data_IF_157874990163
#
_entry.id   IF_157874990163
#
_cell.length_a   1.000
_cell.length_b   1.000
_cell.length_c   1.000
_cell.angle_alpha   90.00
_cell.angle_beta   90.00
_cell.angle_gamma   90.00
#
_symmetry.space_group_name_H-M   'P 1'
#
loop_
_entity.id
_entity.type
_entity.pdbx_description
1 polymer ?
#
# COMPACT_ATOMS: atom_id res chain seq x y z
N UNK A 1 -2.68 -35.59 -61.14
CA UNK A 1 -4.25 -34.79 -60.01
C UNK A 1 -3.47 -35.51 -58.76
N UNK A 2 -3.18 -34.55 -57.91
CA UNK A 2 -2.51 -35.18 -56.39
C UNK A 2 -3.26 -34.26 -55.37
N UNK A 3 -3.88 -34.65 -54.79
CA UNK A 3 -5.11 -33.96 -53.65
C UNK A 3 -4.03 -33.24 -52.55
N UNK A 4 -3.62 -32.05 -52.57
CA UNK A 4 -3.25 -31.37 -51.67
C UNK A 4 -4.11 -31.61 -50.15
N UNK A 5 -3.75 -32.03 -49.54
CA UNK A 5 -4.23 -32.68 -47.73
C UNK A 5 -4.42 -31.14 -47.49
N UNK A 6 -5.73 -31.16 -46.97
CA UNK A 6 -6.57 -30.29 -46.63
C UNK A 6 -5.88 -30.10 -44.97
N UNK A 7 -4.65 -28.99 -44.66
CA UNK A 7 -4.14 -28.69 -43.14
C UNK A 7 -5.65 -28.53 -42.40
N UNK A 8 -5.92 -29.47 -41.46
CA UNK A 8 -6.75 -29.81 -40.77
C UNK A 8 -6.94 -28.24 -39.62
N UNK A 9 -8.03 -27.76 -39.90
CA UNK A 9 -8.45 -26.27 -39.92
C UNK A 9 -8.74 -26.26 -38.01
N UNK A 10 -7.58 -25.46 -36.99
CA UNK A 10 -7.64 -25.59 -35.81
C UNK A 10 -9.08 -25.15 -35.77
N UNK A 11 -9.71 -25.11 -34.47
CA UNK A 11 -10.88 -24.33 -33.97
C UNK A 11 -9.94 -22.68 -33.51
N UNK A 12 -10.49 -21.77 -32.96
CA UNK A 12 -9.42 -20.71 -32.76
C UNK A 12 -9.43 -20.66 -31.39
N UNK A 13 -10.08 -21.97 -30.40
CA UNK A 13 -10.24 -22.20 -28.53
C UNK A 13 -8.61 -22.85 -28.90
N UNK A 14 -8.33 -23.81 -30.03
CA UNK A 14 -7.86 -25.07 -29.94
C UNK A 14 -6.08 -24.22 -30.31
N UNK A 15 -6.06 -23.27 -31.19
CA UNK A 15 -5.00 -22.10 -31.51
C UNK A 15 -4.72 -21.58 -30.41
N UNK A 16 -5.33 -21.08 -29.74
CA UNK A 16 -5.29 -19.79 -28.38
C UNK A 16 -4.51 -20.33 -27.24
N UNK A 17 -5.33 -22.12 -27.27
CA UNK A 17 -5.24 -22.68 -26.05
C UNK A 17 -3.01 -23.55 -26.56
N UNK A 18 -2.50 -23.68 -27.67
CA UNK A 18 -1.30 -23.97 -28.04
C UNK A 18 -0.63 -22.81 -28.14
N UNK A 19 -1.55 -21.72 -28.21
CA UNK A 19 -0.24 -20.28 -28.16
C UNK A 19 -0.04 -20.55 -26.77
N UNK A 20 -0.97 -19.98 -25.72
CA UNK A 20 -0.86 -19.79 -23.95
C UNK A 20 0.08 -20.69 -23.74
N UNK A 21 0.18 -22.42 -24.01
CA UNK A 21 1.00 -23.56 -23.51
C UNK A 21 2.17 -23.04 -23.60
N UNK A 22 2.78 -22.40 -25.47
CA UNK A 22 4.03 -21.95 -25.38
C UNK A 22 4.64 -20.65 -25.41
N UNK A 23 3.43 -20.03 -24.95
CA UNK A 23 4.24 -18.78 -24.24
C UNK A 23 4.23 -19.20 -22.41
N UNK A 24 3.63 -20.03 -22.06
CA UNK A 24 4.01 -20.48 -20.50
C UNK A 24 5.18 -21.06 -20.43
N UNK A 25 5.57 -21.93 -21.11
CA UNK A 25 6.66 -22.51 -21.30
C UNK A 25 7.78 -21.49 -21.55
N UNK A 26 7.71 -20.31 -22.24
CA UNK A 26 8.74 -19.16 -22.49
C UNK A 26 8.22 -18.07 -21.58
N UNK A 27 8.45 -18.49 -20.57
CA UNK A 27 8.08 -17.00 -19.60
C UNK A 27 9.71 -15.75 -19.71
N UNK A 28 8.71 -14.80 -19.95
CA UNK A 28 10.17 -13.85 -20.31
C UNK A 28 11.30 -13.66 -18.72
N UNK A 29 12.47 -13.73 -19.02
CA UNK A 29 13.06 -13.38 -17.29
C UNK A 29 12.59 -12.33 -16.63
N UNK A 30 13.32 -12.22 -15.27
CA UNK A 30 12.82 -11.35 -14.16
C UNK A 30 14.43 -10.17 -14.28
N UNK A 31 13.40 -9.05 -14.23
CA UNK A 31 14.80 -8.19 -14.28
C UNK A 31 14.49 -6.90 -12.92
N UNK A 32 15.07 -6.55 -12.11
CA UNK A 32 15.09 -6.00 -11.18
C UNK A 32 15.44 -4.37 -11.88
N UNK A 33 14.10 -3.01 -11.65
CA UNK A 33 14.12 -1.96 -12.02
C UNK A 33 13.82 -1.08 -10.95
N UNK A 34 14.22 0.05 -11.03
CA UNK A 34 13.61 1.38 -10.09
C UNK A 34 12.13 1.55 -10.35
N UNK A 35 11.47 1.36 -9.14
CA UNK A 35 9.89 2.04 -9.15
C UNK A 35 9.56 2.48 -10.20
N UNK A 36 10.11 3.96 -10.36
CA UNK A 36 10.06 4.85 -10.95
C UNK A 36 9.20 3.84 -12.84
N UNK A 37 10.10 2.72 -13.23
CA UNK A 37 10.26 2.48 -14.34
C UNK A 37 9.46 1.27 -14.51
N UNK A 38 8.81 0.90 -13.33
CA UNK A 38 8.15 -0.15 -13.35
C UNK A 38 6.62 -0.05 -13.72
N UNK A 39 6.55 1.14 -14.16
CA UNK A 39 5.09 1.65 -14.26
C UNK A 39 4.53 0.75 -15.79
N UNK A 40 3.26 -0.02 -15.67
CA UNK A 40 2.60 -0.83 -16.47
C UNK A 40 3.62 -2.18 -16.91
N UNK A 41 4.33 -2.44 -16.23
CA UNK A 41 5.28 -3.48 -16.11
C UNK A 41 4.77 -4.94 -15.25
N UNK A 42 5.46 -5.89 -15.52
CA UNK A 42 3.83 -7.16 -15.55
C UNK A 42 5.09 -7.78 -13.55
N UNK A 43 4.74 -7.67 -12.41
CA UNK A 43 5.93 -8.07 -11.28
C UNK A 43 5.84 -9.58 -11.87
N UNK A 44 7.58 -9.78 -11.57
CA UNK A 44 8.17 -10.88 -11.83
C UNK A 44 8.05 -11.95 -11.12
N UNK A 45 7.59 -11.62 -9.46
CA UNK A 45 7.72 -12.44 -8.36
C UNK A 45 6.40 -11.54 -7.95
N UNK A 46 6.06 -12.15 -6.35
CA UNK A 46 5.14 -11.47 -5.40
C UNK A 46 5.57 -10.03 -4.87
N UNK A 47 5.59 -8.78 -4.79
CA UNK A 47 6.05 -7.96 -4.56
C UNK A 47 5.61 -7.96 -2.71
N UNK A 48 6.17 -8.05 -1.99
CA UNK A 48 5.60 -8.10 -0.43
C UNK A 48 6.21 -7.34 -0.20
N UNK A 49 5.28 -6.82 1.59
CA UNK A 49 5.86 -6.01 2.56
C UNK A 49 6.78 -6.16 3.42
N UNK A 50 7.86 -5.24 3.14
CA UNK A 50 9.18 -5.33 3.84
C UNK A 50 8.60 -5.65 5.69
N UNK A 51 7.61 -4.72 5.97
CA UNK A 51 7.85 -4.54 7.52
C UNK A 51 6.10 -3.66 7.53
N UNK A 52 5.41 -3.98 8.56
CA UNK A 52 4.43 -3.41 9.10
C UNK A 52 4.21 -2.08 8.27
N UNK A 53 2.84 -1.42 7.71
CA UNK A 53 2.37 -0.77 7.33
C UNK A 53 1.01 -0.26 8.34
N UNK A 54 0.55 0.69 9.00
CA UNK A 54 1.63 2.16 9.76
C UNK A 54 2.79 0.61 10.72
N UNK A 55 3.66 1.28 10.26
CA UNK A 55 4.62 0.20 11.77
C UNK A 55 4.47 0.51 13.32
N UNK A 56 3.74 1.41 13.40
CA UNK A 56 3.47 1.71 14.99
C UNK A 56 2.11 1.82 15.02
N UNK A 57 1.46 1.81 15.94
CA UNK A 57 0.14 2.47 16.29
C UNK A 57 0.45 4.33 16.02
N UNK A 58 -1.00 4.87 15.36
CA UNK A 58 -1.21 6.37 14.99
C UNK A 58 -2.28 7.06 15.60
N UNK A 59 -2.38 8.02 16.15
CA UNK A 59 -3.56 8.85 15.93
C UNK A 59 -4.88 8.76 14.85
N UNK A 60 -6.16 8.60 15.31
CA UNK A 60 -6.62 8.93 13.80
C UNK A 60 -7.37 10.33 14.07
N UNK A 61 -7.46 10.89 15.23
CA UNK A 61 -7.78 12.60 15.38
C UNK A 61 -6.71 12.99 16.26
N UNK A 62 -6.86 14.86 16.21
CA UNK A 62 -6.15 15.89 17.02
C UNK A 62 -7.00 15.31 18.34
N UNK A 63 -6.37 15.67 19.69
CA UNK A 63 -6.55 14.94 20.88
C UNK A 63 -5.47 15.19 22.26
N UNK A 64 -6.16 13.82 22.92
CA UNK A 64 -5.16 13.76 23.42
C UNK A 64 -4.47 12.35 24.21
N UNK A 65 -3.62 11.88 23.55
CA UNK A 65 -3.34 10.27 23.85
C UNK A 65 -3.14 10.26 25.41
N UNK A 66 -3.59 9.06 25.95
CA UNK A 66 -3.68 8.64 27.37
C UNK A 66 -3.68 7.10 27.44
N UNK A 67 -3.64 7.04 28.63
CA UNK A 67 -3.72 5.13 29.10
C UNK A 67 -5.42 4.90 29.01
N UNK A 68 -6.03 3.70 28.86
CA UNK A 68 -7.33 3.44 28.43
C UNK A 68 -7.64 3.37 30.38
N UNK A 69 -7.06 2.60 30.77
CA UNK A 69 -7.21 2.85 32.16
C UNK A 69 -6.82 4.09 33.12
N UNK A 70 -6.91 5.02 32.17
CA UNK A 70 -6.87 6.20 32.98
C UNK A 70 -7.90 6.88 32.76
N UNK A 71 -8.88 6.33 31.89
CA UNK A 71 -9.86 6.80 31.64
C UNK A 71 -11.34 7.10 33.01
N UNK A 72 -11.93 8.22 32.65
CA UNK A 72 -12.90 8.23 33.86
C UNK A 72 -14.03 7.78 33.88
N UNK A 73 -14.79 6.78 34.41
CA UNK A 73 -15.71 5.84 34.42
C UNK A 73 -16.90 6.68 35.37
N UNK A 74 -17.16 7.64 35.32
CA UNK A 74 -17.89 8.85 35.61
C UNK A 74 -17.17 10.72 35.54
N UNK A 75 -18.00 10.92 35.85
CA UNK A 75 -17.41 12.74 36.07
C UNK A 75 -16.12 13.20 35.08
N UNK A 76 -15.17 13.46 35.50
CA UNK A 76 -14.22 13.74 34.95
C UNK A 76 -13.20 13.62 35.61
N UNK A 77 -12.01 13.24 35.19
CA UNK A 77 -10.32 13.40 35.66
C UNK A 77 -9.60 14.25 34.47
N UNK A 78 -8.69 14.50 35.73
CA UNK A 78 -7.43 16.17 35.29
C UNK A 78 -6.37 14.46 34.96
N UNK A 79 -5.68 15.37 34.00
CA UNK A 79 -4.16 14.56 33.65
C UNK A 79 -3.20 15.30 33.19
N UNK A 80 -2.17 14.65 33.89
CA UNK A 80 -0.99 15.86 33.70
C UNK A 80 -0.44 15.67 31.89
N UNK A 81 0.17 16.88 30.94
CA UNK A 81 -0.13 17.00 29.93
C UNK A 81 1.34 16.76 29.89
N UNK A 82 1.79 15.64 29.61
CA UNK A 82 3.85 15.17 29.95
C UNK A 82 4.45 16.01 28.30
N UNK A 83 3.72 16.68 26.76
CA UNK A 83 4.23 16.80 26.12
C UNK A 83 3.37 16.98 24.92
N UNK A 84 4.18 17.27 23.76
CA UNK A 84 3.28 17.12 22.38
C UNK A 84 3.86 15.79 21.71
N UNK A 85 2.97 15.69 20.87
CA UNK A 85 3.30 14.74 19.44
C UNK A 85 2.68 15.34 18.19
N UNK A 86 3.56 15.39 17.74
CA UNK A 86 3.24 16.08 16.09
C UNK A 86 3.83 14.94 15.08
N UNK A 87 2.92 15.02 14.42
CA UNK A 87 2.71 14.24 12.86
C UNK A 87 4.31 14.85 12.31
N UNK A 88 5.34 13.26 12.00
CA UNK A 88 6.62 13.23 11.24
C UNK A 88 7.54 13.52 12.64
N UNK A 89 6.98 14.27 13.82
CA UNK A 89 8.24 14.33 14.63
C UNK A 89 8.98 13.07 15.47
N UNK A 90 10.34 13.25 15.77
CA UNK A 90 10.97 11.92 16.01
C UNK A 90 11.27 11.57 17.15
N UNK A 91 10.71 12.76 18.84
CA UNK A 91 11.13 12.76 19.62
C UNK A 91 10.95 11.45 20.19
N UNK A 92 11.49 10.75 21.26
CA UNK A 92 10.40 9.99 21.88
C UNK A 92 9.82 10.59 23.17
N UNK A 93 8.61 10.28 23.35
CA UNK A 93 7.77 10.73 24.48
C UNK A 93 6.64 9.55 24.95
N UNK A 94 6.82 9.20 26.70
CA UNK A 94 6.41 8.24 27.21
C UNK A 94 5.41 8.82 27.89
N UNK A 95 4.26 8.33 28.19
CA UNK A 95 3.52 8.86 29.54
C UNK A 95 3.31 7.46 30.51
N UNK A 96 3.13 8.04 31.92
CA UNK A 96 2.69 7.03 33.12
C UNK A 96 1.27 7.30 33.21
N UNK A 97 0.89 6.39 34.84
CA UNK A 97 -0.47 6.48 34.99
C UNK A 97 -0.46 8.41 35.27
N UNK A 98 -2.07 9.00 35.45
CA UNK A 98 -2.36 10.24 35.38
C UNK A 98 -1.40 11.09 34.35
N UNK A 99 -1.12 10.74 33.06
CA UNK A 99 -0.87 11.33 31.98
C UNK A 99 -1.29 11.38 31.08
N UNK A 100 -1.01 12.55 30.02
CA UNK A 100 -1.58 12.36 28.62
C UNK A 100 -0.68 13.51 27.92
N UNK A 101 -0.84 13.20 26.66
CA UNK A 101 -0.03 13.92 25.74
C UNK A 101 -0.63 14.60 24.78
N UNK A 102 -0.66 15.44 24.22
CA UNK A 102 -1.34 16.04 22.73
C UNK A 102 -1.05 15.54 21.76
N UNK A 103 -2.23 15.24 20.89
CA UNK A 103 -1.22 14.55 20.13
C UNK A 103 -2.06 14.67 18.37
N UNK A 104 -1.63 14.70 17.51
CA UNK A 104 -2.18 15.51 15.82
C UNK A 104 -2.34 13.72 15.24
N UNK A 105 -3.22 14.09 14.30
CA UNK A 105 -3.54 13.49 13.52
C UNK A 105 -2.52 12.69 12.73
N UNK A 106 -2.03 11.13 12.61
CA UNK A 106 -1.06 10.58 12.35
C UNK A 106 0.08 10.67 12.97
N UNK A 107 0.15 11.39 14.23
CA UNK A 107 1.50 11.52 15.10
C UNK A 107 0.98 10.04 15.35
N UNK A 108 2.46 9.53 15.59
CA UNK A 108 2.99 8.16 16.44
C UNK A 108 2.71 8.52 18.09
N UNK A 109 1.39 7.08 18.29
CA UNK A 109 1.05 7.03 20.00
C UNK A 109 2.54 7.26 20.70
N UNK A 110 2.71 7.96 21.99
CA UNK A 110 3.55 7.93 23.19
C UNK A 110 3.32 6.74 23.61
N UNK A 111 4.72 6.21 24.08
CA UNK A 111 5.15 4.66 24.61
C UNK A 111 4.01 4.95 26.32
N UNK A 112 3.55 3.72 26.70
CA UNK A 112 2.55 4.28 27.22
C UNK A 112 1.21 4.39 27.32
N UNK A 113 0.90 5.29 25.89
CA UNK A 113 -0.69 5.28 25.15
C UNK A 113 -1.29 3.91 24.74
N UNK A 114 -2.57 4.27 24.68
CA UNK A 114 -3.63 3.10 23.86
C UNK A 114 -4.98 3.98 23.75
N UNK A 115 -5.22 5.27 23.51
CA UNK A 115 -6.32 5.62 23.78
C UNK A 115 -6.00 6.97 23.42
N UNK A 116 -7.00 8.17 21.98
CA UNK A 116 -7.17 8.98 22.21
C UNK A 116 -8.25 9.72 22.58
N UNK A 117 -8.06 10.50 22.97
CA UNK A 117 -9.56 11.76 23.12
C UNK A 117 -9.27 12.81 22.59
N UNK A 118 -10.62 12.81 21.92
CA UNK A 118 -10.76 14.00 20.77
C UNK A 118 -10.77 15.88 21.41
N UNK A 119 -9.64 16.56 21.09
CA UNK A 119 -9.56 18.07 21.47
C UNK A 119 -10.76 18.68 22.12
N UNK A 120 -11.82 18.33 21.30
CA UNK A 120 -13.54 18.87 21.67
C UNK A 120 -14.23 18.67 22.75
N UNK A 121 -13.45 17.23 23.29
CA UNK A 121 -14.22 16.76 24.83
C UNK A 121 -12.99 17.22 25.84
N UNK A 122 -11.80 17.28 25.62
CA UNK A 122 -10.75 17.63 26.30
C UNK A 122 -11.17 19.60 26.71
N UNK A 123 -11.29 19.66 28.11
CA UNK A 123 -10.88 20.96 28.38
C UNK A 123 -9.02 21.01 29.85
N UNK A 124 -8.65 22.29 28.69
CA UNK A 124 -7.26 22.45 29.30
C UNK A 124 -7.12 23.66 29.89
N UNK A 125 -6.06 23.13 30.98
CA UNK A 125 -6.66 24.31 32.52
C UNK A 125 -4.79 24.25 32.43
N UNK A 126 -4.18 24.97 31.82
CA UNK A 126 -2.62 25.13 31.88
C UNK A 126 -1.69 24.03 31.69
N UNK A 127 -1.34 23.37 32.08
CA UNK A 127 -0.45 21.85 32.05
C UNK A 127 -1.17 20.85 32.10
N UNK A 128 -2.82 21.13 32.67
CA UNK A 128 -3.41 19.76 33.12
C UNK A 128 -4.98 19.68 32.44
N UNK A 129 -4.87 18.30 31.82
CA UNK A 129 -6.41 18.10 30.76
C UNK A 129 -7.05 17.39 31.38
N UNK A 130 -8.54 18.13 31.17
CA UNK A 130 -10.10 17.47 31.92
C UNK A 130 -10.21 16.54 30.84
N UNK A 131 -10.51 15.70 31.18
CA UNK A 131 -11.41 14.36 30.50
C UNK A 131 -12.72 14.51 30.94
N UNK A 132 -13.87 14.49 30.27
CA UNK A 132 -15.03 13.99 30.33
C UNK A 132 -15.26 12.32 30.13
N UNK A 133 -15.94 11.79 31.48
CA UNK A 133 -16.67 10.53 30.71
C UNK A 133 -17.18 9.94 29.47
N UNK A 134 -17.07 8.83 28.49
CA UNK A 134 -17.73 8.44 27.68
C UNK A 134 -17.03 8.20 26.78
N UNK A 135 -15.62 7.98 26.50
CA UNK A 135 -14.65 7.61 25.70
C UNK A 135 -14.48 5.96 25.78
N UNK A 136 -14.24 5.18 24.88
CA UNK A 136 -13.66 3.58 25.16
C UNK A 136 -11.86 3.53 25.08
N UNK A 137 -11.65 2.76 26.18
CA UNK A 137 -10.23 2.14 25.68
C UNK A 137 -10.14 1.36 24.38
N UNK A 138 -8.75 1.98 23.50
CA UNK A 138 -8.62 2.30 22.71
C UNK A 138 -9.05 3.10 20.70
N UNK A 139 -10.15 3.94 21.65
CA UNK A 139 -10.45 4.88 20.91
C UNK A 139 -9.87 6.21 20.06
N UNK A 140 -9.83 5.93 18.77
CA UNK A 140 -9.28 7.09 18.01
C UNK A 140 -7.99 6.28 17.03
N UNK A 141 -7.32 5.28 17.81
CA UNK A 141 -5.99 4.58 17.76
C UNK A 141 -6.30 3.55 16.31
N UNK A 142 -5.53 4.36 15.10
CA UNK A 142 -4.88 3.40 14.07
C UNK A 142 -4.02 2.09 14.61
N UNK A 143 -4.50 1.10 14.84
CA UNK A 143 -3.00 -0.05 15.10
C UNK A 143 -2.32 -0.20 13.78
N UNK A 144 -0.71 -0.40 14.57
CA UNK A 144 -0.15 -1.34 13.91
C UNK A 144 -0.44 -2.20 12.77
N UNK A 145 0.37 -2.30 11.44
CA UNK A 145 -0.17 -2.84 10.75
C UNK A 145 -1.40 -3.22 9.86
N UNK A 146 -1.83 -1.74 9.93
CA UNK A 146 -3.60 -1.79 9.71
C UNK A 146 -3.98 -1.73 7.88
N UNK A 147 -2.65 -1.40 7.35
CA UNK A 147 -2.84 -1.23 5.81
C UNK A 147 -1.72 -2.57 5.54
N UNK A 148 -1.02 -3.00 5.49
CA UNK A 148 -0.12 -4.30 5.39
C UNK A 148 0.80 -5.03 6.91
N UNK A 149 0.87 -6.17 6.71
CA UNK A 149 1.59 -7.15 7.55
C UNK A 149 2.77 -6.95 6.57
N UNK A 150 3.87 -7.37 7.63
CA UNK A 150 5.36 -7.64 7.33
C UNK A 150 5.15 -9.13 6.62
N UNK A 151 5.39 -9.91 5.35
CA UNK A 151 5.37 -10.58 4.46
C UNK A 151 3.84 -10.55 3.64
N UNK A 152 3.24 -9.75 3.71
CA UNK A 152 2.07 -9.80 3.13
C UNK A 152 1.86 -9.52 1.55
N UNK A 153 1.41 -10.06 0.36
CA UNK A 153 1.89 -9.80 -0.10
C UNK A 153 0.97 -8.37 -1.11
N UNK A 154 1.47 -7.15 -1.38
CA UNK A 154 1.39 -6.61 -2.17
C UNK A 154 0.77 -6.13 -3.40
N UNK A 155 1.27 -6.99 -4.04
CA UNK A 155 1.00 -7.45 -5.82
C UNK A 155 1.56 -8.79 -6.21
N UNK A 156 0.75 -9.83 -6.50
CA UNK A 156 0.95 -10.89 -6.88
C UNK A 156 1.83 -11.09 -8.22
N UNK A 157 2.55 -12.33 -7.99
CA UNK A 157 3.38 -12.46 -9.80
C UNK A 157 2.11 -12.29 -11.33
N UNK A 158 2.57 -11.84 -12.04
CA UNK A 158 1.92 -11.84 -13.17
C UNK A 158 1.18 -10.50 -13.04
N UNK A 159 1.02 -9.84 -12.03
CA UNK A 159 0.05 -8.44 -12.12
C UNK A 159 0.83 -8.10 -12.73
N UNK A 160 0.17 -6.90 -13.54
CA UNK A 160 0.61 -5.64 -14.32
C UNK A 160 0.39 -4.23 -13.02
N UNK A 161 1.68 -3.78 -12.69
CA UNK A 161 1.71 -2.51 -12.09
C UNK A 161 1.06 -1.58 -12.51
N UNK A 162 0.01 -0.93 -12.35
CA UNK A 162 -0.85 -0.06 -12.13
C UNK A 162 -0.45 1.16 -11.59
N UNK A 163 -0.56 2.50 -11.74
CA UNK A 163 -0.44 3.49 -11.10
C UNK A 163 -0.96 3.35 -9.23
N UNK A 164 -1.83 3.23 -9.48
CA UNK A 164 -2.34 2.10 -7.59
C UNK A 164 -1.69 1.13 -6.99
N UNK A 165 -0.92 0.42 -8.23
CA UNK A 165 0.10 -0.35 -7.29
C UNK A 165 1.00 0.61 -6.91
N UNK A 166 1.94 1.05 -7.89
CA UNK A 166 3.00 1.90 -7.44
C UNK A 166 3.11 2.67 -6.07
N UNK A 167 1.74 3.07 -6.05
CA UNK A 167 1.61 3.79 -4.65
C UNK A 167 1.45 3.60 -3.39
N UNK A 168 0.96 1.81 -3.77
CA UNK A 168 0.96 0.84 -2.43
C UNK A 168 2.30 0.09 -2.05
N UNK A 169 3.11 -0.37 -3.73
CA UNK A 169 4.49 -0.44 -3.14
C UNK A 169 5.34 0.72 -2.60
N UNK A 170 5.34 2.26 -2.99
CA UNK A 170 5.91 3.20 -2.16
C UNK A 170 5.78 3.22 -0.76
N UNK A 171 4.32 2.58 -0.56
CA UNK A 171 3.75 2.96 0.62
C UNK A 171 4.73 2.13 1.41
N UNK A 172 4.79 0.48 1.19
CA UNK A 172 6.00 0.08 1.94
C UNK A 172 7.24 0.41 1.63
N UNK A 173 7.68 0.83 1.03
CA UNK A 173 9.04 1.56 1.37
C UNK A 173 9.99 0.97 0.34
N UNK A 174 9.25 0.42 -0.97
CA UNK A 174 10.09 -0.66 -1.95
C UNK A 174 10.59 0.70 -3.10
N UNK A 175 11.90 0.88 -3.23
CA UNK A 175 12.29 1.89 -4.54
C UNK A 175 12.59 0.84 -5.83
N UNK A 176 12.71 -0.40 -5.40
CA UNK A 176 13.27 -1.42 -6.69
C UNK A 176 11.98 -2.03 -6.44
N UNK A 177 11.78 -3.13 -7.52
CA UNK A 177 10.89 -3.90 -7.99
C UNK A 177 11.34 -4.92 -9.25
N UNK A 178 10.90 -6.62 -8.27
CA UNK A 178 11.66 -7.33 -9.43
C UNK A 178 9.98 -7.45 -10.96
N UNK A 179 10.47 -7.30 -12.02
CA UNK A 179 9.15 -7.24 -13.21
C UNK A 179 9.90 -8.44 -14.04
N UNK A 180 9.19 -9.03 -15.05
CA UNK A 180 9.35 -9.77 -16.24
C UNK A 180 9.39 -8.55 -17.40
N UNK A 181 10.80 -9.22 -18.04
CA UNK A 181 11.28 -8.26 -19.32
C UNK A 181 10.28 -8.07 -20.20
N UNK A 182 10.57 -6.60 -20.93
CA UNK A 182 9.53 -6.59 -21.83
C UNK A 182 9.66 -7.67 -23.02
N UNK A 183 8.58 -8.34 -23.70
CA UNK A 183 8.62 -9.18 -25.44
C UNK A 183 9.10 -8.54 -26.02
N UNK A 184 10.32 -8.54 -26.64
CA UNK A 184 10.76 -7.82 -27.83
C UNK A 184 9.77 -8.53 -29.18
N UNK A 185 9.34 -7.73 -30.05
CA UNK A 185 8.66 -7.94 -31.02
C UNK A 185 8.75 -7.10 -32.15
N UNK A 186 9.14 -8.15 -33.35
CA UNK A 186 9.76 -7.35 -34.88
C UNK A 186 8.21 -7.63 -35.62
N UNK A 187 7.76 -6.55 -35.88
CA UNK A 187 6.57 -6.95 -36.92
C UNK A 187 7.11 -6.63 -38.64
N UNK A 188 6.65 -7.69 -39.35
CA UNK A 188 6.76 -7.21 -40.58
C UNK A 188 5.80 -7.65 -41.40
N UNK A 189 5.56 -6.54 -42.26
CA UNK A 189 4.11 -6.72 -43.12
C UNK A 189 4.57 -7.05 -44.60
N UNK A 190 3.68 -8.00 -45.45
CA UNK A 190 3.69 -8.61 -46.91
C UNK A 190 2.69 -8.37 -47.70
N UNK A 191 3.16 -8.10 -48.96
CA UNK A 191 1.70 -7.83 -49.57
C UNK A 191 1.86 -6.74 -51.21
N UNK A 192 2.46 -6.55 -52.14
CA UNK A 192 2.51 -5.63 -53.26
C UNK A 192 1.48 -4.18 -53.62
N UNK A 193 0.48 -4.51 -52.59
CA UNK A 193 -0.84 -3.62 -52.42
C UNK A 193 -0.29 -2.42 -51.03
N UNK A 194 0.63 -2.74 -50.46
CA UNK A 194 1.04 -2.34 -49.00
C UNK A 194 1.63 -1.10 -49.52
N UNK A 195 1.59 0.15 -49.46
CA UNK A 195 2.07 1.36 -49.51
C UNK A 195 1.71 2.34 -48.36
N UNK A 196 2.92 3.02 -48.09
CA UNK A 196 3.04 3.74 -47.28
C UNK A 196 2.05 5.28 -46.40
N UNK A 197 1.95 5.08 -45.14
CA UNK A 197 0.83 6.17 -45.24
C UNK A 197 1.32 7.34 -46.23
N UNK A 198 0.61 8.22 -46.08
CA UNK A 198 0.70 9.34 -47.05
C UNK A 198 0.94 9.28 -48.56
N UNK A 199 0.85 7.88 -49.25
CA UNK A 199 1.01 7.60 -50.68
C UNK A 199 -0.20 7.64 -51.25
N UNK A 200 -0.53 7.65 -52.30
CA UNK A 200 -1.91 7.26 -52.57
C UNK A 200 -1.75 5.87 -53.72
N UNK A 201 -2.61 5.03 -53.27
CA UNK A 201 -2.85 3.88 -53.78
C UNK A 201 -3.73 4.10 -55.39
N UNK A 202 -2.74 3.47 -56.28
CA UNK A 202 -3.11 3.06 -57.60
C UNK A 202 -4.11 2.09 -57.52
#
# INVERSE_FOLDING_TARGET
MSMKQAATALSVDEARRRILETCLDRRMPIEQVALEEARLRVAGKDIVAPRDLPPFANSAMDGFALRGADLPSDGTRRLRIAGTRLAGSAHELSIGPGECARITTGALLPAGADTVVIKERVRVEGETAIVQVGETVGAHVRPAAEDFRAGETVVQAGERITFARMAAIASVGLATVEVSCRPRVTLLTTGDELVMPGHTCS
#
